data_IF_888572545857
#
_entry.id   IF_888572545857
#
_cell.length_a   1.000
_cell.length_b   1.000
_cell.length_c   1.000
_cell.angle_alpha   90.00
_cell.angle_beta   90.00
_cell.angle_gamma   90.00
#
_symmetry.space_group_name_H-M   'P 1'
#
loop_
_entity.id
_entity.type
_entity.pdbx_description
1 polymer ?
#
# COMPACT_ATOMS: atom_id res chain seq x y z
N UNK A 1 -23.18 -49.01 -10.07
CA UNK A 1 -22.93 -48.28 -9.08
C UNK A 1 -21.98 -47.59 -8.80
N UNK A 2 -21.24 -47.15 -9.66
CA UNK A 2 -19.91 -46.53 -9.35
C UNK A 2 -19.09 -44.89 -10.21
N UNK A 3 -20.38 -44.78 -10.93
CA UNK A 3 -20.02 -43.42 -11.69
C UNK A 3 -21.01 -42.30 -11.44
N UNK A 4 -21.99 -42.67 -10.45
CA UNK A 4 -22.51 -41.50 -9.49
C UNK A 4 -21.85 -40.57 -8.46
N UNK A 5 -20.39 -41.42 -8.02
CA UNK A 5 -20.01 -40.60 -7.01
C UNK A 5 -18.69 -39.75 -7.65
N UNK A 6 -18.63 -39.86 -8.93
CA UNK A 6 -17.27 -38.97 -9.29
C UNK A 6 -17.57 -37.80 -9.72
N UNK A 7 -19.11 -37.34 -10.22
CA UNK A 7 -20.04 -36.08 -10.77
C UNK A 7 -19.47 -34.78 -9.00
N UNK A 8 -19.88 -35.82 -7.96
CA UNK A 8 -20.10 -35.32 -6.98
C UNK A 8 -18.50 -34.31 -6.06
N UNK A 9 -17.36 -35.31 -6.92
CA UNK A 9 -15.81 -34.38 -6.49
C UNK A 9 -15.57 -33.61 -7.46
N UNK A 10 -16.24 -33.05 -8.39
CA UNK A 10 -15.93 -31.93 -9.31
C UNK A 10 -16.53 -30.56 -8.84
N UNK A 11 -17.56 -31.03 -8.24
CA UNK A 11 -18.33 -29.46 -7.59
C UNK A 11 -17.67 -28.78 -6.41
N UNK A 12 -16.87 -29.59 -5.54
CA UNK A 12 -16.15 -29.01 -4.27
C UNK A 12 -14.49 -28.08 -4.48
N UNK A 13 -13.72 -28.27 -5.42
CA UNK A 13 -12.75 -27.17 -5.67
C UNK A 13 -13.09 -26.43 -5.97
N UNK A 14 -14.70 -25.62 -6.05
CA UNK A 14 -14.82 -24.25 -6.77
C UNK A 14 -14.84 -23.16 -6.08
N UNK A 15 -14.59 -23.19 -4.31
CA UNK A 15 -14.85 -22.68 -3.00
C UNK A 15 -13.68 -22.19 -1.91
N UNK A 16 -13.31 -21.27 -1.98
CA UNK A 16 -12.64 -20.45 -0.98
C UNK A 16 -10.74 -20.90 -0.70
N UNK A 17 -10.51 -20.43 -1.68
CA UNK A 17 -9.28 -19.81 -2.07
C UNK A 17 -8.87 -18.40 -2.45
N UNK A 18 -10.28 -17.96 -1.59
CA UNK A 18 -10.36 -16.66 -1.36
C UNK A 18 -10.51 -15.63 -0.18
N UNK A 19 -9.59 -16.22 0.48
CA UNK A 19 -8.97 -15.11 2.08
C UNK A 19 -7.86 -14.48 1.24
N UNK A 20 -7.62 -13.20 -0.05
CA UNK A 20 -6.68 -12.70 0.27
C UNK A 20 -6.85 -11.79 1.18
N UNK A 21 -6.40 -11.81 2.51
CA UNK A 21 -5.55 -10.78 3.55
C UNK A 21 -5.00 -9.61 2.85
N UNK A 22 -5.72 -8.84 1.78
CA UNK A 22 -4.79 -7.91 1.44
C UNK A 22 -5.35 -6.68 2.53
N UNK A 23 -4.54 -6.90 3.41
CA UNK A 23 -4.34 -6.09 4.09
C UNK A 23 -3.99 -4.50 3.20
N UNK A 24 -4.94 -3.70 3.09
CA UNK A 24 -4.46 -2.46 2.19
C UNK A 24 -3.88 -1.55 3.74
N UNK A 25 -2.73 -1.34 3.17
CA UNK A 25 -2.13 -0.37 4.22
C UNK A 25 -2.75 1.00 4.54
N UNK A 26 -3.13 1.01 5.85
CA UNK A 26 -3.97 1.80 6.40
C UNK A 26 -3.01 3.22 5.92
N UNK A 27 -3.75 4.23 5.07
CA UNK A 27 -3.35 5.42 4.90
C UNK A 27 -2.93 6.09 6.30
N UNK A 28 -2.08 5.94 6.80
CA UNK A 28 -1.99 7.21 7.87
C UNK A 28 -1.59 8.35 7.19
N UNK A 29 -2.82 9.34 7.39
CA UNK A 29 -2.75 10.71 7.03
C UNK A 29 -1.59 10.99 7.70
N UNK A 30 -0.27 11.41 7.66
CA UNK A 30 0.73 11.42 8.97
C UNK A 30 0.43 13.28 8.18
N UNK A 31 0.79 13.53 9.37
CA UNK A 31 1.09 15.47 9.15
C UNK A 31 1.23 15.79 8.44
N UNK A 32 0.86 17.05 7.57
CA UNK A 32 0.82 17.27 6.45
C UNK A 32 2.47 18.55 6.60
N UNK A 33 3.48 17.69 6.34
CA UNK A 33 4.66 18.86 6.85
C UNK A 33 4.36 19.96 5.77
N UNK A 34 4.78 21.02 6.65
CA UNK A 34 4.80 22.36 6.60
C UNK A 34 5.85 22.97 5.13
N UNK A 35 7.02 22.13 5.60
CA UNK A 35 8.44 22.20 4.72
C UNK A 35 9.00 20.86 5.09
N UNK A 36 10.10 20.51 4.40
CA UNK A 36 11.12 19.46 4.63
C UNK A 36 11.99 19.29 5.77
N UNK A 37 12.02 20.88 6.59
CA UNK A 37 12.88 20.60 7.86
C UNK A 37 11.86 20.21 9.07
N UNK A 38 10.22 20.95 8.96
CA UNK A 38 9.54 19.64 9.50
C UNK A 38 9.42 17.92 9.71
N UNK A 39 9.84 17.30 8.18
CA UNK A 39 9.47 16.33 8.10
C UNK A 39 10.91 15.71 8.55
N UNK A 40 12.01 16.12 8.43
CA UNK A 40 13.32 15.60 9.14
C UNK A 40 13.74 15.99 10.46
N UNK A 41 12.83 17.06 11.40
CA UNK A 41 12.62 16.79 12.82
C UNK A 41 12.27 15.53 13.22
N UNK A 42 10.89 14.77 12.58
CA UNK A 42 10.11 14.10 12.81
C UNK A 42 11.10 12.52 11.99
N UNK A 43 12.30 12.82 11.45
CA UNK A 43 12.97 11.93 10.87
C UNK A 43 12.56 11.24 9.49
N UNK A 44 11.66 11.78 9.12
CA UNK A 44 10.80 11.51 7.55
C UNK A 44 11.95 12.27 6.52
N UNK A 45 11.98 11.06 5.72
CA UNK A 45 13.08 11.74 4.50
C UNK A 45 12.57 10.73 3.11
N UNK A 46 13.03 11.39 2.34
CA UNK A 46 12.81 10.12 0.68
C UNK A 46 10.96 9.90 0.71
N UNK A 47 10.31 10.63 1.10
CA UNK A 47 8.97 10.38 1.28
C UNK A 47 8.63 10.22 -0.50
N UNK A 48 7.82 8.98 -1.03
CA UNK A 48 7.67 9.10 -1.90
C UNK A 48 5.77 9.46 -2.31
N UNK A 49 5.91 9.42 -3.41
CA UNK A 49 4.38 10.15 -4.25
C UNK A 49 3.28 9.26 -3.69
N UNK A 50 3.48 8.00 -3.33
CA UNK A 50 1.99 7.09 -2.42
C UNK A 50 2.25 6.96 -0.68
N UNK A 51 3.12 7.67 -0.57
CA UNK A 51 2.76 8.69 0.81
C UNK A 51 2.20 9.56 1.08
N UNK A 52 1.20 8.66 2.35
CA UNK A 52 0.30 10.31 3.54
C UNK A 52 1.19 11.65 3.24
N UNK A 53 2.37 11.75 3.61
CA UNK A 53 3.12 13.07 4.11
C UNK A 53 3.58 13.47 2.60
N UNK A 54 3.55 12.91 1.68
CA UNK A 54 3.86 13.34 0.09
C UNK A 54 3.00 14.92 -0.17
N UNK A 55 3.65 15.56 -0.55
CA UNK A 55 3.11 17.05 -0.67
C UNK A 55 4.04 16.99 -2.33
N UNK A 56 3.69 17.81 -3.45
CA UNK A 56 3.94 18.28 -4.80
C UNK A 56 5.40 19.55 -4.33
N UNK A 57 4.62 20.33 -3.46
CA UNK A 57 5.24 21.53 -2.74
C UNK A 57 6.62 21.13 -2.27
N UNK A 58 6.71 19.93 -1.56
CA UNK A 58 8.29 19.34 -1.05
C UNK A 58 9.06 18.61 -1.56
N UNK A 59 8.67 18.26 -3.27
CA UNK A 59 9.57 17.80 -4.13
C UNK A 59 9.77 18.68 -5.21
N UNK A 60 11.12 19.51 -5.00
CA UNK A 60 11.07 20.18 -5.42
C UNK A 60 12.14 20.13 -7.07
N UNK A 61 12.06 19.23 -7.41
CA UNK A 61 12.83 18.36 -8.56
C UNK A 61 11.76 18.33 -9.43
N UNK A 62 10.55 17.73 -8.77
CA UNK A 62 9.46 16.53 -9.51
C UNK A 62 9.43 15.09 -9.79
N UNK A 63 10.67 14.66 -9.56
CA UNK A 63 10.74 13.37 -9.61
C UNK A 63 10.16 12.25 -9.04
N UNK A 64 9.01 13.02 -7.77
CA UNK A 64 7.77 12.15 -7.16
C UNK A 64 8.86 11.76 -5.73
N UNK A 65 9.72 12.07 -5.66
CA UNK A 65 10.30 12.14 -3.87
C UNK A 65 10.46 13.58 -3.28
N UNK A 66 9.35 13.27 -2.21
CA UNK A 66 9.54 14.57 -1.42
C UNK A 66 10.33 14.43 -0.15
N UNK A 67 11.74 15.66 -0.01
CA UNK A 67 12.24 15.91 1.60
C UNK A 67 13.37 14.99 1.33
N UNK A 68 13.44 14.69 0.00
CA UNK A 68 15.24 14.16 0.05
C UNK A 68 16.32 14.20 1.08
N UNK A 69 16.91 13.72 1.21
CA UNK A 69 18.36 13.94 2.48
C UNK A 69 19.36 13.78 1.69
N UNK A 70 19.69 13.77 0.00
CA UNK A 70 20.74 13.82 -0.43
C UNK A 70 21.73 15.59 -0.56
#
# INVERSE_FOLDING_TARGET
MKIRHVVVVLAAIGAVLGIGLTGAPAAHADPAYGDCKAAAQDGRYNIPRGDPAYQQKLDRDNDGIACESH
#
